data_IF_112522691390
#
_entry.id   IF_112522691390
#
_cell.length_a   1.000
_cell.length_b   1.000
_cell.length_c   1.000
_cell.angle_alpha   90.00
_cell.angle_beta   90.00
_cell.angle_gamma   90.00
#
_symmetry.space_group_name_H-M   'P 1'
#
loop_
_entity.id
_entity.type
_entity.pdbx_description
1 polymer ?
#
# COMPACT_ATOMS: atom_id res chain seq x y z
N UNK A 1 6.14 -4.88 -6.77
CA UNK A 1 4.74 -4.52 -6.55
C UNK A 1 4.71 -3.07 -7.07
N UNK A 2 3.44 -3.17 -7.34
CA UNK A 2 2.70 -1.71 -7.82
C UNK A 2 1.67 -1.46 -7.22
N UNK A 3 1.35 -0.46 -6.59
CA UNK A 3 0.27 0.26 -6.01
C UNK A 3 -0.75 0.69 -7.31
N UNK A 4 -1.83 0.41 -7.48
CA UNK A 4 -2.75 1.26 -8.30
C UNK A 4 -4.44 1.67 -7.55
N UNK A 5 -4.59 2.97 -7.21
CA UNK A 5 -5.81 3.76 -6.72
C UNK A 5 -6.11 4.68 -7.37
N UNK A 6 -7.61 4.34 -7.79
CA UNK A 6 -8.13 5.26 -8.46
C UNK A 6 -9.30 6.17 -8.21
N UNK A 7 -9.73 7.04 -8.27
CA UNK A 7 -11.16 7.68 -7.84
C UNK A 7 -11.51 8.52 -8.85
N UNK A 8 -12.29 8.11 -10.20
CA UNK A 8 -13.14 9.21 -11.15
C UNK A 8 -14.95 9.33 -10.69
N UNK A 9 -15.16 10.59 -9.99
CA UNK A 9 -15.98 10.88 -9.67
C UNK A 9 -16.81 9.70 -9.25
N UNK A 10 -17.42 9.29 -8.24
CA UNK A 10 -17.28 7.50 -7.56
C UNK A 10 -18.34 6.93 -7.85
N UNK A 11 -18.09 6.13 -9.24
CA UNK A 11 -18.68 4.77 -9.60
C UNK A 11 -17.95 3.99 -8.74
N UNK A 12 -16.95 4.02 -8.29
CA UNK A 12 -16.29 3.23 -7.29
C UNK A 12 -14.64 3.44 -7.17
N UNK A 13 -14.46 2.90 -5.94
CA UNK A 13 -12.86 3.29 -5.73
C UNK A 13 -12.30 1.77 -6.09
N UNK A 14 -10.49 1.66 -6.52
CA UNK A 14 -9.75 0.93 -6.80
C UNK A 14 -8.58 0.95 -6.31
N UNK A 15 -8.24 -0.14 -5.58
CA UNK A 15 -7.04 -0.46 -4.83
C UNK A 15 -6.37 -1.41 -5.71
N UNK A 16 -5.44 -1.98 -6.22
CA UNK A 16 -5.11 -3.06 -6.93
C UNK A 16 -3.59 -3.27 -6.55
N UNK A 17 -2.96 -4.54 -6.70
CA UNK A 17 -1.96 -4.52 -6.26
C UNK A 17 -0.93 -5.80 -6.90
N UNK A 18 0.26 -6.11 -7.47
CA UNK A 18 0.95 -7.15 -7.90
C UNK A 18 1.68 -7.58 -6.51
N UNK A 19 1.37 -8.85 -6.20
CA UNK A 19 2.80 -9.55 -5.32
C UNK A 19 3.62 -10.57 -6.13
N UNK A 20 4.69 -10.16 -6.05
CA UNK A 20 5.75 -10.28 -7.10
C UNK A 20 7.05 -11.06 -5.96
N UNK A 21 6.96 -12.78 -6.50
CA UNK A 21 7.70 -13.45 -5.97
C UNK A 21 9.34 -13.56 -6.48
N UNK A 22 10.15 -14.33 -5.02
CA UNK A 22 11.37 -14.95 -5.89
C UNK A 22 11.37 -15.62 -6.84
N UNK A 23 11.79 -16.82 -6.46
CA UNK A 23 11.65 -18.37 -7.22
C UNK A 23 11.17 -19.19 -5.73
N UNK A 24 10.00 -20.21 -6.43
CA UNK A 24 9.39 -21.04 -5.78
C UNK A 24 8.06 -21.42 -6.55
N UNK A 25 7.14 -21.89 -5.66
CA UNK A 25 5.67 -22.43 -5.75
C UNK A 25 5.39 -21.81 -4.55
N UNK A 26 4.92 -20.10 -5.13
CA UNK A 26 3.61 -19.61 -4.73
C UNK A 26 2.40 -19.75 -4.92
N UNK A 27 2.04 -21.00 -4.43
CA UNK A 27 0.52 -21.14 -4.70
C UNK A 27 -0.79 -20.18 -3.31
N UNK A 28 -1.57 -19.37 -4.35
CA UNK A 28 -2.08 -18.73 -3.67
C UNK A 28 -3.66 -19.27 -3.12
N UNK A 29 -4.39 -18.98 -2.50
CA UNK A 29 -5.66 -19.95 -2.44
C UNK A 29 -6.70 -19.03 -2.06
N UNK A 30 -7.90 -18.86 -2.47
CA UNK A 30 -8.81 -17.76 -1.84
C UNK A 30 -9.57 -18.30 -1.33
N UNK A 31 -9.85 -17.64 0.21
CA UNK A 31 -10.39 -18.06 1.26
C UNK A 31 -11.32 -17.47 1.95
N UNK A 32 -12.29 -17.92 3.10
CA UNK A 32 -13.05 -16.98 3.50
C UNK A 32 -13.42 -17.60 5.04
N UNK A 33 -12.76 -16.09 5.84
CA UNK A 33 -12.52 -16.49 7.52
C UNK A 33 -14.22 -16.45 7.98
N UNK A 34 -14.67 -17.18 8.39
CA UNK A 34 -15.90 -16.71 9.11
C UNK A 34 -16.34 -15.82 10.18
N UNK A 35 -17.53 -14.89 10.05
CA UNK A 35 -18.05 -14.04 11.44
C UNK A 35 -17.59 -15.28 12.69
N UNK A 36 -16.92 -14.50 13.70
CA UNK A 36 -16.94 -15.30 14.88
C UNK A 36 -17.45 -14.43 16.36
N UNK A 37 -18.25 -15.15 16.73
CA UNK A 37 -19.23 -14.06 17.88
C UNK A 37 -18.63 -14.69 19.59
N UNK A 38 -18.57 -13.78 20.61
CA UNK A 38 -18.53 -14.54 21.58
C UNK A 38 -17.37 -15.09 21.82
N UNK A 39 -16.37 -15.19 21.62
CA UNK A 39 -15.46 -16.56 21.89
C UNK A 39 -13.98 -15.20 21.82
N UNK A 40 -13.51 -14.93 23.41
CA UNK A 40 -12.93 -14.31 23.75
C UNK A 40 -11.24 -14.97 24.05
N UNK A 41 -10.36 -14.19 23.98
CA UNK A 41 -8.66 -15.34 24.03
C UNK A 41 -8.60 -15.80 22.70
N UNK A 42 -8.81 -14.99 21.63
CA UNK A 42 -8.05 -15.36 20.53
C UNK A 42 -7.27 -14.72 19.91
N UNK A 43 -5.95 -14.98 19.19
CA UNK A 43 -4.86 -14.00 18.97
C UNK A 43 -4.93 -14.48 17.29
N UNK A 44 -4.46 -13.66 16.45
CA UNK A 44 -3.69 -13.52 15.20
C UNK A 44 -2.80 -13.63 15.44
N UNK A 45 -2.07 -14.52 14.62
CA UNK A 45 -0.67 -15.19 14.70
C UNK A 45 0.20 -15.28 13.39
N UNK A 46 1.15 -14.33 13.61
CA UNK A 46 2.63 -14.43 12.43
C UNK A 46 3.06 -15.87 12.98
N UNK A 47 2.74 -16.86 11.94
CA UNK A 47 3.57 -18.12 12.41
C UNK A 47 4.98 -18.30 12.04
N UNK A 48 5.67 -17.49 11.05
CA UNK A 48 6.98 -17.25 11.09
C UNK A 48 7.74 -17.24 12.36
N UNK A 49 7.43 -15.75 13.23
CA UNK A 49 7.60 -15.27 14.14
C UNK A 49 7.64 -15.16 15.18
N UNK A 50 6.37 -15.75 15.65
CA UNK A 50 5.31 -15.89 16.76
C UNK A 50 4.73 -15.04 17.13
N UNK A 51 4.65 -13.50 16.68
CA UNK A 51 4.19 -12.30 17.09
C UNK A 51 2.55 -12.67 17.25
N UNK A 52 1.91 -11.99 17.78
CA UNK A 52 0.40 -12.26 18.34
C UNK A 52 -0.35 -10.77 18.49
N UNK A 53 -1.28 -10.55 17.70
CA UNK A 53 -2.34 -9.52 18.10
C UNK A 53 -3.45 -10.27 18.47
N UNK A 54 -3.91 -9.17 20.24
CA UNK A 54 -5.45 -10.14 20.31
C UNK A 54 -5.97 -9.74 19.50
N UNK A 55 -7.38 -10.50 19.31
CA UNK A 55 -8.62 -10.49 18.78
C UNK A 55 -9.72 -10.22 19.72
N UNK A 56 -10.69 -9.02 19.77
CA UNK A 56 -11.93 -9.17 20.34
C UNK A 56 -12.76 -10.55 20.42
N UNK A 57 -13.80 -10.75 21.24
CA UNK A 57 -14.43 -11.96 21.31
C UNK A 57 -15.33 -11.89 20.13
N UNK A 58 -15.43 -10.99 19.33
CA UNK A 58 -16.67 -10.88 18.18
C UNK A 58 -15.27 -10.43 16.55
N UNK A 59 -15.44 -11.12 15.84
CA UNK A 59 -14.57 -10.57 14.79
C UNK A 59 -15.37 -10.98 13.38
N UNK A 60 -15.39 -10.16 12.34
CA UNK A 60 -16.24 -9.51 11.22
C UNK A 60 -15.56 -11.07 10.24
N UNK A 61 -16.49 -11.08 9.58
CA UNK A 61 -16.41 -12.04 7.89
C UNK A 61 -15.46 -11.29 6.99
N UNK A 62 -14.40 -11.89 6.50
CA UNK A 62 -13.53 -11.33 5.57
C UNK A 62 -13.27 -12.39 4.11
N UNK A 63 -13.03 -11.90 3.19
CA UNK A 63 -12.14 -12.86 2.30
C UNK A 63 -10.69 -12.52 2.13
N UNK A 64 -9.60 -13.52 1.92
CA UNK A 64 -8.27 -13.12 1.96
C UNK A 64 -8.14 -14.27 0.67
N UNK A 65 -6.83 -14.08 0.36
CA UNK A 65 -5.94 -14.81 -0.49
C UNK A 65 -4.41 -14.98 -0.23
N UNK A 66 -3.83 -16.00 0.98
CA UNK A 66 -3.35 -16.30 1.65
C UNK A 66 -2.02 -17.27 0.98
N UNK A 67 -0.97 -17.57 1.32
CA UNK A 67 -0.49 -18.42 0.31
C UNK A 67 -0.80 -20.17 0.90
N UNK A 68 -0.70 -20.34 0.03
CA UNK A 68 -1.25 -22.24 0.18
C UNK A 68 -0.64 -23.24 1.33
N UNK A 69 0.88 -23.00 1.06
CA UNK A 69 1.82 -23.56 1.50
C UNK A 69 2.04 -22.96 2.97
N UNK A 70 1.55 -21.88 3.38
CA UNK A 70 2.25 -21.06 4.42
C UNK A 70 3.58 -21.63 5.03
N UNK A 71 4.28 -21.54 4.27
CA UNK A 71 6.02 -22.20 4.17
C UNK A 71 6.60 -20.85 5.53
N UNK A 72 7.50 -20.68 5.37
CA UNK A 72 8.50 -19.92 6.52
C UNK A 72 7.80 -18.65 6.50
N UNK A 73 7.40 -18.13 5.67
CA UNK A 73 7.13 -17.00 5.94
C UNK A 73 5.20 -16.80 5.87
N UNK A 74 4.58 -17.57 6.90
CA UNK A 74 3.54 -17.18 7.76
C UNK A 74 2.35 -17.51 6.40
N UNK A 75 1.17 -16.25 7.06
CA UNK A 75 -0.36 -16.67 5.98
C UNK A 75 0.07 -16.29 4.98
N UNK A 76 0.63 -14.70 4.61
CA UNK A 76 0.86 -14.02 4.07
C UNK A 76 -0.39 -13.74 3.19
N UNK A 77 -1.47 -12.97 3.70
CA UNK A 77 -2.96 -12.69 2.68
C UNK A 77 -2.53 -11.57 1.72
N UNK A 78 -2.64 -11.56 0.67
CA UNK A 78 -2.50 -10.57 -0.99
C UNK A 78 -3.57 -9.76 -0.63
N UNK A 79 -4.89 -10.01 -0.23
CA UNK A 79 -5.98 -8.50 -0.13
C UNK A 79 -6.51 -9.07 1.12
N UNK A 80 -7.37 -8.31 1.62
CA UNK A 80 -8.84 -8.62 2.82
C UNK A 80 -9.73 -8.01 2.28
N UNK A 81 -11.03 -8.41 2.05
CA UNK A 81 -12.25 -7.82 1.96
C UNK A 81 -13.34 -8.38 3.13
N UNK A 82 -13.98 -7.10 3.61
CA UNK A 82 -14.75 -7.94 5.10
C UNK A 82 -15.99 -7.83 4.59
N UNK A 83 -16.90 -8.27 5.37
CA UNK A 83 -18.38 -8.07 5.47
C UNK A 83 -18.99 -6.60 5.46
N UNK A 84 -18.32 -5.63 5.67
CA UNK A 84 -18.51 -4.33 5.94
C UNK A 84 -17.87 -3.69 4.50
N UNK A 85 -17.61 -4.20 3.32
CA UNK A 85 -16.55 -4.23 2.04
C UNK A 85 -15.42 -3.13 2.47
N UNK A 86 -14.93 -3.12 3.70
CA UNK A 86 -13.39 -2.40 3.94
C UNK A 86 -12.38 -3.44 3.30
N UNK A 87 -11.97 -3.29 2.29
CA UNK A 87 -10.97 -3.74 1.70
C UNK A 87 -9.65 -3.46 1.29
N UNK A 88 -8.81 -4.40 1.87
CA UNK A 88 -6.84 -3.76 2.50
C UNK A 88 -6.06 -4.63 1.67
N UNK A 89 -5.06 -4.08 0.92
CA UNK A 89 -3.83 -4.52 0.80
C UNK A 89 -2.48 -3.83 1.17
N UNK A 90 -1.69 -4.80 1.38
CA UNK A 90 -0.36 -4.39 1.66
C UNK A 90 0.82 -4.72 1.37
N UNK A 91 2.31 -4.13 1.57
CA UNK A 91 3.43 -4.40 0.51
C UNK A 91 4.14 -4.00 0.70
N UNK A 92 5.74 -4.84 1.23
CA UNK A 92 6.77 -4.08 1.95
C UNK A 92 7.33 -3.62 0.49
N UNK A 93 7.55 -2.14 0.84
CA UNK A 93 7.93 -1.54 -0.13
C UNK A 93 8.74 0.34 0.20
N UNK A 94 8.18 0.23 1.61
CA UNK A 94 9.07 1.23 2.17
C UNK A 94 10.29 1.31 2.44
N UNK A 95 11.60 2.23 2.34
CA UNK A 95 12.70 1.88 2.82
C UNK A 95 13.31 3.43 3.35
N UNK A 96 13.85 3.46 4.38
CA UNK A 96 14.53 4.65 4.77
C UNK A 96 16.07 4.74 4.91
N UNK A 97 16.77 6.00 4.90
CA UNK A 97 18.42 5.87 5.21
C UNK A 97 18.98 5.69 6.78
N UNK A 98 20.02 4.73 6.79
CA UNK A 98 20.95 4.56 7.92
C UNK A 98 20.22 5.25 8.99
N UNK A 99 20.41 6.53 9.13
CA UNK A 99 20.00 7.58 9.68
C UNK A 99 18.83 7.71 10.51
N UNK A 100 17.44 7.67 10.01
CA UNK A 100 16.41 7.21 10.07
C UNK A 100 16.07 5.70 10.82
N UNK A 101 16.62 4.58 10.10
CA UNK A 101 16.83 3.21 10.78
C UNK A 101 17.79 3.59 12.21
N UNK A 102 18.36 4.15 12.21
CA UNK A 102 18.89 4.24 13.98
C UNK A 102 18.26 5.05 14.66
N UNK A 103 17.40 6.09 14.25
CA UNK A 103 15.95 6.38 14.99
C UNK A 103 15.24 5.88 15.90
N UNK A 104 14.50 5.01 14.61
CA UNK A 104 13.02 3.95 14.56
C UNK A 104 13.60 2.96 13.89
N UNK A 105 14.44 2.16 14.84
CA UNK A 105 14.47 0.99 14.42
C UNK A 105 13.42 -0.24 14.09
N UNK A 106 13.62 -1.18 13.10
CA UNK A 106 11.84 -2.21 13.50
C UNK A 106 12.04 -2.96 14.39
N UNK A 107 10.72 -3.09 15.27
CA UNK A 107 10.73 -3.81 15.62
C UNK A 107 10.97 -5.64 15.75
N UNK A 108 11.66 -6.28 16.29
CA UNK A 108 11.31 -7.82 16.13
C UNK A 108 10.89 -8.57 17.41
N UNK A 109 10.10 -9.53 17.71
CA UNK A 109 9.17 -9.61 16.75
C UNK A 109 8.16 -8.21 16.54
N UNK A 110 7.60 -7.72 15.50
CA UNK A 110 6.55 -6.69 15.15
C UNK A 110 5.22 -7.22 14.51
N UNK A 111 4.81 -6.27 13.57
CA UNK A 111 4.04 -6.03 13.12
C UNK A 111 4.15 -6.43 11.25
N UNK A 112 3.98 -7.36 10.77
CA UNK A 112 4.13 -7.36 9.64
C UNK A 112 2.96 -7.63 8.45
N UNK A 113 3.58 -7.68 7.36
CA UNK A 113 2.51 -8.05 5.93
C UNK A 113 1.69 -9.77 5.93
N UNK A 114 2.68 -10.31 6.70
CA UNK A 114 1.99 -11.61 6.63
C UNK A 114 0.33 -11.60 8.02
N UNK A 115 0.49 -10.77 8.48
CA UNK A 115 -0.92 -10.78 8.78
C UNK A 115 -1.45 -9.65 9.27
N UNK A 116 -1.02 -8.29 8.70
CA UNK A 116 -1.42 -7.17 8.96
C UNK A 116 -2.87 -6.57 8.41
N UNK A 117 -2.93 -6.99 6.66
CA UNK A 117 -4.26 -6.83 6.25
C UNK A 117 -5.43 -7.61 6.92
N UNK A 118 -5.40 -9.09 7.58
CA UNK A 118 -6.10 -9.83 8.13
C UNK A 118 -6.36 -9.35 9.30
N UNK A 119 -5.47 -8.36 10.34
CA UNK A 119 -5.71 -8.60 11.16
C UNK A 119 -6.30 -7.50 11.36
N UNK A 120 -6.55 -6.01 10.93
CA UNK A 120 -7.43 -4.96 10.57
C UNK A 120 -8.50 -5.15 10.04
N UNK A 121 -8.74 -6.25 9.03
CA UNK A 121 -9.64 -6.48 8.57
C UNK A 121 -10.79 -7.24 9.44
N UNK A 122 -10.62 -8.34 10.64
CA UNK A 122 -10.81 -8.70 11.43
C UNK A 122 -11.83 -8.15 12.22
N UNK A 123 -11.45 -6.62 12.21
CA UNK A 123 -12.05 -5.86 13.49
C UNK A 123 -12.77 -4.70 13.07
N UNK A 124 -12.18 -3.96 11.64
CA UNK A 124 -12.75 -2.30 11.32
C UNK A 124 -14.04 -2.85 10.88
N UNK A 125 -14.77 -1.57 10.54
CA UNK A 125 -15.92 -1.28 10.12
C UNK A 125 -16.25 -0.41 8.42
N UNK A 126 -15.39 0.35 8.91
CA UNK A 126 -14.63 1.91 7.75
C UNK A 126 -13.78 1.78 7.44
N UNK A 127 -12.89 2.18 6.33
CA UNK A 127 -11.74 2.45 6.17
C UNK A 127 -11.07 3.55 6.66
N UNK A 128 -11.82 4.38 7.45
CA UNK A 128 -10.87 5.27 8.15
C UNK A 128 -10.74 4.24 9.90
N UNK A 129 -11.18 3.79 10.50
CA UNK A 129 -11.70 2.52 11.81
C UNK A 129 -10.17 1.69 11.23
N UNK A 130 -10.06 1.69 10.09
CA UNK A 130 -9.23 0.08 9.33
C UNK A 130 -8.07 1.12 9.41
N UNK A 131 -7.85 2.14 9.16
CA UNK A 131 -6.27 3.05 9.16
C UNK A 131 -6.12 3.14 11.11
N UNK A 132 -7.20 3.85 11.61
CA UNK A 132 -6.96 3.84 13.06
C UNK A 132 -6.63 3.00 13.89
N UNK A 133 -7.17 1.41 13.37
CA UNK A 133 -6.57 0.22 14.08
C UNK A 133 -4.92 0.22 13.70
N UNK A 134 -4.78 0.04 12.13
CA UNK A 134 -3.80 -0.40 11.65
C UNK A 134 -2.42 0.44 12.34
N UNK A 135 -2.41 2.08 12.69
CA UNK A 135 -1.75 3.06 13.43
C UNK A 135 -1.47 2.48 14.98
N UNK A 136 -2.51 2.51 15.00
CA UNK A 136 -2.64 1.79 16.92
C UNK A 136 -1.99 0.46 17.18
N UNK A 137 -2.12 -0.41 15.70
CA UNK A 137 -1.25 -1.53 16.32
C UNK A 137 0.47 -1.39 15.91
N UNK A 138 0.56 -0.30 15.32
CA UNK A 138 1.93 0.22 15.03
C UNK A 138 2.41 0.84 16.20
N UNK A 139 2.02 1.73 16.82
CA UNK A 139 2.18 2.63 18.14
C UNK A 139 2.03 1.63 19.12
N UNK A 140 1.54 0.52 19.55
CA UNK A 140 1.49 -0.25 20.41
C UNK A 140 2.10 -1.48 20.21
N UNK A 141 2.70 -1.99 19.54
CA UNK A 141 3.38 -3.04 19.07
C UNK A 141 4.70 -3.03 18.46
N UNK A 142 4.64 -1.99 17.51
CA UNK A 142 5.52 -1.78 16.50
C UNK A 142 6.00 -2.33 15.56
N UNK A 143 6.55 -2.04 14.03
CA UNK A 143 6.41 -2.74 12.99
C UNK A 143 8.02 -3.49 12.75
N UNK A 144 7.98 -4.40 11.92
CA UNK A 144 9.09 -5.59 11.55
C UNK A 144 9.41 -4.86 10.43
N UNK A 145 8.94 -4.34 9.83
CA UNK A 145 9.34 -3.66 8.08
C UNK A 145 8.60 -2.97 7.69
N UNK A 146 8.94 -2.14 6.52
CA UNK A 146 8.45 -0.77 6.31
C UNK A 146 7.10 -1.12 4.95
N UNK A 147 6.13 -0.86 5.22
CA UNK A 147 4.74 -1.13 3.86
C UNK A 147 4.44 0.17 3.58
N UNK A 148 3.69 -0.14 2.44
CA UNK A 148 3.10 0.58 2.50
C UNK A 148 0.97 -0.19 1.97
N UNK A 149 0.34 0.35 2.94
CA UNK A 149 -1.18 -0.31 2.80
C UNK A 149 -1.61 0.76 2.17
N UNK A 150 -2.62 0.11 1.56
CA UNK A 150 -3.88 0.73 0.63
C UNK A 150 -5.19 -0.23 1.07
N UNK A 151 -6.04 1.01 1.86
CA UNK A 151 -7.64 0.66 2.63
C UNK A 151 -8.75 1.14 1.45
N UNK A 152 -9.31 0.90 1.22
CA UNK A 152 -10.84 1.66 0.92
C UNK A 152 -12.25 0.89 1.66
N UNK A 153 -12.67 1.59 1.29
CA UNK A 153 -14.52 1.12 1.51
C UNK A 153 -15.29 2.22 0.94
N UNK A 154 -16.48 2.05 1.19
CA UNK A 154 -17.58 3.08 0.12
C UNK A 154 -16.78 4.33 -0.22
N UNK A 155 -16.56 5.08 0.78
CA UNK A 155 -16.95 6.62 1.19
C UNK A 155 -15.39 7.14 0.94
N UNK A 156 -14.14 6.37 0.84
CA UNK A 156 -12.98 6.85 0.99
C UNK A 156 -11.86 5.80 0.85
N UNK A 157 -10.83 6.16 0.18
CA UNK A 157 -9.34 5.57 -0.09
C UNK A 157 -8.67 6.03 1.27
N UNK A 158 -7.39 5.45 1.30
CA UNK A 158 -6.19 5.62 2.10
C UNK A 158 -5.32 5.23 1.74
N UNK A 159 -4.12 5.54 1.84
CA UNK A 159 -2.22 5.28 1.46
C UNK A 159 -1.64 5.43 3.01
N UNK A 160 -1.61 3.88 3.26
CA UNK A 160 -0.25 4.31 4.79
C UNK A 160 1.01 3.80 4.56
N UNK A 161 1.83 4.68 4.51
CA UNK A 161 3.24 4.22 4.66
C UNK A 161 3.98 4.12 6.36
N UNK A 162 4.51 2.98 6.30
CA UNK A 162 5.02 2.92 7.68
C UNK A 162 6.82 2.87 7.38
N UNK A 163 7.56 3.86 8.10
CA UNK A 163 8.63 4.00 7.61
C UNK A 163 9.77 3.44 9.05
N UNK A 164 9.23 2.80 9.89
CA UNK A 164 10.06 2.37 10.83
C UNK A 164 9.59 1.53 11.78
N UNK A 165 9.84 1.42 12.97
CA UNK A 165 9.23 0.65 14.34
C UNK A 165 7.90 1.25 14.36
N UNK A 166 7.70 3.06 14.92
CA UNK A 166 6.63 3.24 14.77
C UNK A 166 6.29 4.75 14.38
N UNK A 167 7.46 4.94 13.47
CA UNK A 167 6.87 6.46 12.41
C UNK A 167 6.26 5.78 11.18
N UNK A 168 4.75 6.65 11.05
CA UNK A 168 4.35 6.35 9.66
C UNK A 168 3.70 8.01 9.40
N UNK A 169 2.78 7.47 8.16
CA UNK A 169 2.21 8.56 7.87
C UNK A 169 0.88 7.76 6.80
N UNK A 170 -0.34 8.69 7.22
CA UNK A 170 -1.36 8.41 6.27
C UNK A 170 -2.03 8.96 5.51
N UNK A 171 -2.57 8.99 4.67
CA UNK A 171 -3.11 10.26 3.89
C UNK A 171 -4.20 9.29 2.63
N UNK A 172 -5.20 10.34 2.77
CA UNK A 172 -6.49 10.08 1.91
C UNK A 172 -6.16 10.32 0.97
N UNK A 173 -6.87 9.49 -0.25
CA UNK A 173 -6.41 9.98 -1.42
C UNK A 173 -7.96 10.63 -2.14
N UNK A 174 -7.51 11.62 -2.74
CA UNK A 174 -8.44 12.71 -3.50
C UNK A 174 -8.94 11.71 -4.53
N UNK A 175 -10.48 12.01 -4.45
CA UNK A 175 -11.55 11.38 -5.22
C UNK A 175 -11.56 12.00 -6.66
N UNK A 176 -10.35 12.61 -7.29
CA UNK A 176 -10.36 12.80 -8.68
C UNK A 176 -8.66 12.63 -9.04
N UNK A 177 -7.84 11.80 -8.35
CA UNK A 177 -6.71 11.64 -8.90
C UNK A 177 -6.45 10.36 -8.93
N UNK A 178 -5.19 9.91 -9.10
CA UNK A 178 -5.29 8.42 -9.50
C UNK A 178 -3.18 8.36 -8.45
N UNK A 179 -3.18 7.10 -8.58
CA UNK A 179 -1.45 6.80 -7.99
C UNK A 179 -1.49 5.36 -8.37
N UNK A 180 0.11 5.31 -9.28
CA UNK A 180 0.40 3.95 -9.61
C UNK A 180 2.39 3.75 -9.43
N UNK A 181 2.77 3.56 -8.02
CA UNK A 181 3.99 3.06 -7.36
C UNK A 181 4.59 2.03 -7.16
N UNK A 182 6.09 2.12 -7.52
CA UNK A 182 6.34 0.90 -7.10
C UNK A 182 6.93 0.53 -5.54
N UNK A 183 8.01 -0.02 -5.04
CA UNK A 183 8.51 -0.55 -4.29
C UNK A 183 9.02 0.96 -3.41
N UNK A 184 8.42 2.00 -3.08
CA UNK A 184 9.19 2.57 -2.40
C UNK A 184 8.35 4.08 -1.69
N UNK A 185 9.19 4.76 -0.62
CA UNK A 185 8.13 5.98 -0.51
C UNK A 185 7.96 7.12 -1.59
N UNK A 186 6.01 7.15 -1.46
CA UNK A 186 5.41 8.37 -2.00
C UNK A 186 5.15 9.19 -1.41
N UNK A 187 4.73 9.41 -0.39
CA UNK A 187 4.09 10.21 0.18
C UNK A 187 4.86 11.97 -0.03
N UNK A 188 4.54 12.64 -0.71
CA UNK A 188 4.86 13.90 -0.90
C UNK A 188 5.34 14.90 0.06
N UNK A 189 4.38 16.52 -0.42
CA UNK A 189 4.77 17.16 0.38
C UNK A 189 3.31 17.26 2.11
N UNK A 190 3.49 17.39 3.14
CA UNK A 190 2.83 17.63 4.14
C UNK A 190 2.85 18.80 5.10
N UNK A 191 1.85 19.16 5.14
CA UNK A 191 1.74 20.00 6.48
C UNK A 191 1.60 19.62 7.68
N UNK A 192 2.63 20.01 8.18
CA UNK A 192 3.17 19.57 10.09
C UNK A 192 2.00 19.70 10.82
N UNK A 193 1.14 20.50 10.73
CA UNK A 193 -0.24 20.71 10.90
C UNK A 193 -1.65 20.31 10.55
N UNK A 194 -1.26 19.84 9.18
CA UNK A 194 -2.40 19.10 8.93
C UNK A 194 -3.07 18.08 9.90
N UNK A 195 -4.65 17.81 9.94
CA UNK A 195 -5.22 17.11 10.72
C UNK A 195 -5.83 16.06 9.98
N UNK A 196 -6.29 14.99 10.70
CA UNK A 196 -7.32 14.16 10.14
C UNK A 196 -8.39 14.36 9.10
N UNK A 197 -9.01 15.67 9.85
CA UNK A 197 -9.98 16.01 8.95
C UNK A 197 -9.53 16.71 7.43
N UNK A 198 -7.79 17.14 7.26
CA UNK A 198 -7.64 17.41 5.92
C UNK A 198 -6.62 15.91 5.71
N UNK A 199 -7.14 15.08 5.52
CA UNK A 199 -6.93 13.65 5.53
C UNK A 199 -5.67 13.19 5.64
N UNK A 200 -4.97 13.53 7.02
CA UNK A 200 -3.35 13.39 7.16
C UNK A 200 -3.66 12.81 8.52
N UNK A 201 -3.15 11.48 8.45
CA UNK A 201 -2.64 11.21 10.34
C UNK A 201 -1.11 10.84 10.03
N UNK A 202 -0.75 11.36 11.24
CA UNK A 202 1.13 10.93 11.33
C UNK A 202 1.39 10.86 12.59
N UNK A 203 2.47 9.79 12.94
CA UNK A 203 2.75 9.36 13.78
C UNK A 203 3.39 10.60 15.31
N UNK A 204 3.12 10.52 16.35
CA UNK A 204 3.76 11.74 17.58
C UNK A 204 5.29 12.07 16.72
N UNK A 205 5.82 13.11 16.95
CA UNK A 205 7.45 13.12 16.65
C UNK A 205 7.89 12.79 15.00
N UNK A 206 7.10 12.65 14.30
CA UNK A 206 7.32 12.26 13.00
C UNK A 206 8.26 13.68 12.20
N UNK A 207 7.95 14.54 12.69
CA UNK A 207 9.01 15.96 12.14
C UNK A 207 9.90 16.11 12.43
N UNK A 208 9.83 16.05 14.21
CA UNK A 208 10.79 16.43 15.06
C UNK A 208 11.83 15.31 14.80
N UNK A 209 11.91 14.48 14.71
CA UNK A 209 12.06 13.18 14.47
C UNK A 209 13.37 13.61 12.37
N UNK A 210 12.74 14.01 11.65
CA UNK A 210 12.85 14.51 10.28
C UNK A 210 14.04 15.55 10.94
N UNK A 211 13.57 16.64 11.57
CA UNK A 211 14.40 17.98 11.93
C UNK A 211 15.52 17.36 13.07
N UNK A 212 15.39 16.76 14.03
CA UNK A 212 16.52 16.09 14.57
C UNK A 212 17.65 15.57 14.12
N UNK A 213 16.87 14.98 12.84
CA UNK A 213 18.05 14.35 11.98
C UNK A 213 18.75 14.55 11.14
N UNK A 214 18.44 16.03 10.57
CA UNK A 214 18.82 16.79 9.91
C UNK A 214 18.19 16.38 8.15
N UNK A 215 17.33 16.05 7.65
CA UNK A 215 16.73 15.30 6.93
C UNK A 215 15.62 16.04 6.08
N UNK A 216 15.35 17.03 6.63
CA UNK A 216 13.95 17.63 5.89
C UNK A 216 14.43 18.20 4.75
N UNK A 217 13.83 17.78 3.50
CA UNK A 217 13.23 18.66 2.26
C UNK A 217 12.05 19.04 2.44
N UNK A 218 12.14 20.58 2.65
CA UNK A 218 10.90 21.56 2.23
C UNK A 218 10.80 22.36 1.50
N UNK A 219 9.58 22.31 0.83
CA UNK A 219 9.13 23.62 0.42
C UNK A 219 7.80 24.68 0.81
N UNK A 220 9.00 25.83 1.21
CA UNK A 220 8.23 26.64 2.20
C UNK A 220 8.08 25.67 3.38
N UNK A 221 7.14 26.01 4.19
CA UNK A 221 6.28 25.27 5.68
C UNK A 221 6.28 23.62 5.44
N UNK A 222 5.81 23.21 4.32
CA UNK A 222 5.70 21.77 4.05
C UNK A 222 6.97 20.90 3.44
N UNK A 223 6.94 19.28 4.64
CA UNK A 223 7.82 18.57 4.17
C UNK A 223 7.51 17.61 3.19
N UNK A 224 8.29 16.85 2.56
CA UNK A 224 8.38 16.44 1.63
C UNK A 224 8.85 14.87 2.17
N UNK A 225 7.76 14.20 2.89
CA UNK A 225 8.14 13.11 3.44
C UNK A 225 9.06 12.03 3.05
N UNK A 226 8.87 11.91 1.54
CA UNK A 226 9.43 10.53 1.07
C UNK A 226 10.97 10.84 0.63
N UNK A 227 11.44 12.16 0.45
CA UNK A 227 12.47 12.29 0.33
C UNK A 227 13.16 12.52 1.28
N UNK A 228 12.66 13.61 2.75
CA UNK A 228 13.24 13.37 3.98
C UNK A 228 13.74 12.29 4.78
N UNK A 229 12.50 10.59 4.80
CA UNK A 229 13.30 9.79 5.38
C UNK A 229 14.15 8.93 4.77
N UNK A 230 13.83 9.01 3.13
CA UNK A 230 15.20 8.45 2.57
C UNK A 230 16.44 9.04 2.76
N UNK A 231 16.72 10.10 3.00
CA UNK A 231 17.84 11.67 2.02
C UNK A 231 17.90 11.53 0.79
N UNK A 232 17.20 11.65 0.16
CA UNK A 232 16.46 12.23 -1.26
C UNK A 232 17.13 10.88 -2.36
N UNK A 233 17.30 9.63 -1.59
CA UNK A 233 17.30 8.46 -2.64
C UNK A 233 16.32 7.70 -2.77
N UNK A 234 16.73 7.05 -4.09
CA UNK A 234 15.03 5.94 -4.96
C UNK A 234 15.90 5.24 -5.39
N UNK A 235 15.36 4.43 -6.03
CA UNK A 235 15.88 3.13 -6.95
C UNK A 235 15.07 3.55 -8.29
N UNK A 236 16.00 3.46 -9.78
CA UNK A 236 15.58 3.88 -11.12
C UNK A 236 14.72 2.82 -11.16
N UNK A 237 14.79 1.38 -10.79
CA UNK A 237 13.73 0.44 -11.01
C UNK A 237 12.23 0.69 -10.92
N UNK A 238 11.83 1.63 -9.38
CA UNK A 238 10.80 1.96 -9.13
C UNK A 238 10.17 3.29 -10.15
N UNK A 239 10.86 4.16 -10.33
CA UNK A 239 10.73 5.68 -11.09
C UNK A 239 9.90 4.88 -12.70
N UNK A 240 10.70 3.91 -13.23
CA UNK A 240 10.52 3.67 -14.13
C UNK A 240 9.25 3.05 -14.33
N UNK A 241 8.35 2.25 -13.14
CA UNK A 241 6.85 1.32 -12.62
C UNK A 241 5.86 3.00 -13.04
N UNK A 242 6.61 3.77 -11.66
CA UNK A 242 5.97 5.25 -11.59
C UNK A 242 5.24 5.79 -13.33
N UNK A 243 6.55 6.49 -13.60
CA UNK A 243 6.60 6.61 -14.71
C UNK A 243 5.45 6.09 -16.36
N UNK A 244 5.78 4.34 -16.10
CA UNK A 244 4.97 4.24 -16.93
C UNK A 244 3.60 4.18 -16.91
N UNK A 245 3.14 3.81 -15.11
CA UNK A 245 1.49 3.91 -14.81
C UNK A 245 1.37 5.78 -15.32
N UNK A 246 2.38 6.44 -15.23
CA UNK A 246 1.21 8.06 -15.82
C UNK A 246 1.11 7.90 -17.07
N UNK A 247 2.19 6.97 -18.32
CA UNK A 247 1.95 7.14 -19.16
C UNK A 247 1.21 6.49 -19.38
N UNK A 248 -0.11 5.89 -19.25
CA UNK A 248 -1.33 5.12 -19.15
C UNK A 248 -2.07 5.52 -18.86
N UNK A 249 -1.98 6.70 -17.59
CA UNK A 249 -3.45 6.94 -17.20
C UNK A 249 -3.54 8.68 -17.37
N UNK A 250 -2.35 9.11 -17.46
CA UNK A 250 -2.08 10.76 -17.76
C UNK A 250 -0.96 10.68 -18.66
N UNK A 251 -1.03 10.67 -20.16
CA UNK A 251 0.08 10.79 -20.82
C UNK A 251 -0.12 12.07 -21.06
N UNK A 252 -0.66 13.19 -20.52
CA UNK A 252 -0.60 14.80 -20.96
C UNK A 252 0.55 15.22 -20.20
N UNK A 253 0.40 14.16 -18.70
CA UNK A 253 2.10 14.98 -17.76
C UNK A 253 2.90 14.12 -18.13
N UNK A 254 2.71 12.28 -18.23
CA UNK A 254 4.05 12.14 -18.14
C UNK A 254 5.10 12.57 -18.60
N UNK A 255 5.38 13.31 -19.86
CA UNK A 255 6.49 13.54 -20.94
C UNK A 255 7.79 12.61 -20.83
N UNK A 256 8.71 12.83 -21.20
CA UNK A 256 10.02 11.96 -21.20
C UNK A 256 10.74 11.23 -20.10
N UNK A 257 10.81 10.24 -19.65
CA UNK A 257 11.62 9.25 -18.45
C UNK A 257 12.51 10.00 -18.18
N UNK A 258 12.56 10.66 -16.73
CA UNK A 258 13.69 11.07 -16.15
C UNK A 258 13.93 9.71 -15.15
N UNK A 259 15.24 9.67 -15.02
CA UNK A 259 15.31 8.54 -13.57
C UNK A 259 15.62 10.15 -12.60
N UNK A 260 15.84 10.81 -12.86
CA UNK A 260 16.18 12.00 -11.71
C UNK A 260 14.81 12.65 -10.74
N UNK A 261 13.79 12.39 -11.78
CA UNK A 261 12.61 12.61 -11.30
C UNK A 261 12.13 12.23 -10.22
N UNK A 262 11.19 13.23 -9.21
CA UNK A 262 10.46 12.54 -8.06
C UNK A 262 9.20 12.46 -8.35
N UNK A 263 8.67 11.73 -9.12
CA UNK A 263 7.18 11.24 -9.69
C UNK A 263 6.22 11.57 -8.70
N UNK A 264 5.37 12.34 -9.25
CA UNK A 264 4.30 12.53 -7.76
C UNK A 264 2.79 10.99 -7.39
N UNK A 265 2.48 10.73 -6.22
CA UNK A 265 1.77 9.81 -5.51
C UNK A 265 0.60 9.63 -6.51
N UNK A 266 -0.06 11.12 -6.41
CA UNK A 266 -1.07 11.32 -6.80
C UNK A 266 -1.15 12.54 -8.03
N UNK A 267 -1.73 12.10 -9.09
CA UNK A 267 -2.15 12.92 -10.53
C UNK A 267 -3.39 12.71 -11.05
N UNK A 268 -4.06 13.78 -11.89
CA UNK A 268 -5.19 13.88 -12.60
C UNK A 268 -5.45 12.71 -13.92
N UNK A 269 -6.14 11.53 -13.70
CA UNK A 269 -6.04 10.81 -15.09
C UNK A 269 -6.46 11.65 -16.11
N UNK A 270 -5.80 11.53 -17.84
CA UNK A 270 -6.51 12.19 -18.61
C UNK A 270 -8.01 11.41 -19.28
N UNK A 271 -9.02 10.37 -18.28
CA UNK A 271 -9.46 9.96 -19.10
C UNK A 271 -10.15 8.74 -17.92
N UNK A 272 -11.32 8.70 -18.06
CA UNK A 272 -11.90 7.63 -16.41
C UNK A 272 -11.11 5.91 -16.83
N UNK A 273 -10.77 5.85 -15.17
CA UNK A 273 -10.13 4.44 -15.36
C UNK A 273 -11.45 3.37 -14.95
N UNK A 274 -11.55 2.54 -15.55
CA UNK A 274 -11.99 0.75 -15.31
C UNK A 274 -11.09 -0.24 -14.91
N UNK A 275 -11.64 -1.22 -14.30
CA UNK A 275 -11.07 -2.11 -13.90
C UNK A 275 -9.64 -2.81 -15.21
N UNK A 276 -10.51 -2.48 -16.74
CA UNK A 276 -9.75 -3.31 -17.49
C UNK A 276 -7.96 -2.58 -18.02
N UNK A 277 -8.04 -0.94 -17.54
CA UNK A 277 -6.92 -0.04 -17.34
C UNK A 277 -5.98 -0.42 -16.32
N UNK A 278 -6.59 -0.62 -15.64
CA UNK A 278 -5.75 -1.30 -14.13
C UNK A 278 -5.31 -2.81 -14.74
N UNK A 279 -5.84 -3.76 -15.25
CA UNK A 279 -5.45 -4.83 -15.40
C UNK A 279 -4.21 -4.68 -16.61
N UNK A 280 -4.54 -3.22 -17.82
CA UNK A 280 -3.10 -3.12 -18.56
C UNK A 280 -2.45 -2.44 -18.31
N UNK A 281 -2.06 -1.97 -17.00
CA UNK A 281 -1.22 -1.17 -16.32
C UNK A 281 -0.76 -2.30 -15.31
N UNK A 282 -1.27 -3.33 -15.22
CA UNK A 282 -0.57 -4.90 -14.62
C UNK A 282 0.37 -5.88 -15.81
N UNK A 283 0.05 -5.71 -16.95
CA UNK A 283 0.35 -6.06 -18.26
C UNK A 283 1.80 -5.34 -18.98
N UNK A 284 1.63 -4.22 -18.19
CA UNK A 284 2.86 -3.13 -18.91
C UNK A 284 4.09 -3.52 -19.04
N UNK A 285 5.06 -3.78 -20.03
CA UNK A 285 5.91 -3.95 -19.95
C UNK A 285 6.77 -2.98 -20.77
N UNK A 286 6.79 -2.00 -20.58
CA UNK A 286 7.30 -0.52 -21.43
C UNK A 286 6.72 -0.85 -22.52
N UNK A 287 6.18 -1.22 -23.58
CA UNK A 287 5.95 -1.52 -24.70
C UNK A 287 5.74 -0.15 -25.36
N UNK A 288 6.22 0.55 -26.73
CA UNK A 288 6.45 1.33 -27.20
C UNK A 288 7.57 2.85 -26.88
N UNK A 289 7.70 2.62 -25.65
CA UNK A 289 8.58 3.57 -25.06
C UNK A 289 10.11 3.55 -24.77
N UNK A 290 10.84 4.49 -24.48
CA UNK A 290 12.63 4.12 -24.69
C UNK A 290 12.98 2.78 -23.64
N UNK A 291 11.95 2.80 -22.59
CA UNK A 291 12.56 1.69 -21.48
C UNK A 291 11.64 0.13 -21.88
N UNK A 292 11.34 0.19 -23.20
CA UNK A 292 10.60 -1.25 -23.69
C UNK A 292 11.65 -2.80 -23.66
N UNK A 293 11.52 -3.77 -22.86
CA UNK A 293 12.46 -4.41 -22.62
C UNK A 293 12.98 -5.39 -23.67
N UNK A 294 11.55 -5.19 -24.93
CA UNK A 294 12.59 -5.91 -26.34
C UNK A 294 13.51 -5.50 -27.03
N UNK A 295 13.21 -3.65 -26.67
CA UNK A 295 14.78 -3.17 -27.33
C UNK A 295 16.20 -3.54 -26.46
N UNK A 296 17.45 -3.37 -27.20
CA UNK A 296 18.88 -3.72 -26.98
C UNK A 296 19.05 -2.92 -25.64
N UNK A 297 19.21 -3.60 -24.27
CA UNK A 297 19.93 -2.96 -23.62
C UNK A 297 19.41 -2.77 -22.09
N UNK A 298 17.80 -3.25 -22.75
CA UNK A 298 16.78 -2.89 -21.86
C UNK A 298 16.18 -4.62 -20.90
N UNK A 299 16.60 -5.66 -20.90
CA UNK A 299 16.23 -6.83 -21.23
C UNK A 299 15.99 -6.93 -19.47
N UNK A 300 16.89 -5.91 -18.64
CA UNK A 300 16.68 -6.19 -17.39
C UNK A 300 15.75 -5.07 -16.39
N UNK A 301 15.03 -4.17 -17.28
CA UNK A 301 14.16 -3.00 -16.81
C UNK A 301 13.16 -4.22 -16.03
N UNK A 302 13.31 -3.63 -15.01
CA UNK A 302 12.10 -3.99 -13.84
C UNK A 302 10.68 -3.67 -14.56
N UNK A 303 9.90 -3.89 -15.32
CA UNK A 303 8.73 -4.17 -15.43
C UNK A 303 7.63 -4.15 -14.75
N UNK A 304 6.06 -3.94 -14.77
CA UNK A 304 4.99 -3.83 -14.09
C UNK A 304 4.45 -5.25 -14.00
N UNK A 305 4.28 -5.66 -15.65
CA UNK A 305 4.20 -7.12 -16.41
C UNK A 305 4.91 -7.67 -15.82
N UNK A 306 5.63 -8.46 -14.77
CA UNK A 306 6.97 -9.69 -14.37
C UNK A 306 5.80 -11.08 -14.59
N UNK A 307 6.78 -12.01 -15.21
CA UNK A 307 6.83 -13.03 -14.69
C UNK A 307 6.79 -13.59 -13.46
N UNK A 308 7.03 -13.00 -12.61
CA UNK A 308 7.56 -13.34 -11.35
C UNK A 308 5.94 -13.01 -10.13
N UNK A 309 4.94 -12.38 -11.05
CA UNK A 309 4.04 -12.03 -10.09
C UNK A 309 2.97 -13.26 -9.80
N UNK A 310 3.03 -13.57 -8.53
CA UNK A 310 2.24 -14.64 -7.84
C UNK A 310 0.35 -14.70 -8.06
N UNK A 311 0.01 -13.41 -7.93
CA UNK A 311 -1.03 -12.60 -7.66
C UNK A 311 -0.99 -11.16 -8.15
N UNK A 312 -1.71 -11.21 -8.65
CA UNK A 312 -2.47 -9.78 -8.95
C UNK A 312 -3.96 -9.98 -8.52
N UNK A 313 -4.20 -8.98 -7.84
CA UNK A 313 -5.66 -8.64 -7.42
C UNK A 313 -6.20 -6.99 -7.13
N UNK A 314 -7.39 -6.69 -8.18
CA UNK A 314 -7.79 -5.52 -8.08
C UNK A 314 -9.52 -5.21 -7.31
N UNK A 315 -9.36 -4.76 -5.99
CA UNK A 315 -10.61 -4.51 -5.21
C UNK A 315 -11.22 -3.43 -5.39
N UNK A 316 -12.50 -3.99 -6.01
CA UNK A 316 -13.35 -2.49 -6.32
C UNK A 316 -14.28 -2.73 -5.82
N UNK A 317 -15.10 -0.95 -4.98
CA UNK A 317 -15.73 -0.85 -4.20
C UNK A 317 -16.80 0.29 -4.69
N UNK A 318 -18.17 -0.36 -4.47
CA UNK A 318 -19.02 0.45 -4.88
C UNK A 318 -20.39 1.45 -4.13
N UNK A 319 -19.74 2.90 -4.46
CA UNK A 319 -20.27 3.84 -2.71
C UNK A 319 -21.73 3.03 -2.89
N UNK A 320 -23.09 3.25 -3.65
CA UNK A 320 -24.02 3.08 -3.72
C UNK A 320 -24.67 1.29 -3.49
N UNK A 321 -23.76 0.30 -3.16
CA UNK A 321 -24.44 -0.94 -3.11
C UNK A 321 -24.72 -1.38 -1.67
N UNK A 322 -25.78 -2.22 -1.54
CA UNK A 322 -25.57 -3.15 0.11
C UNK A 322 -24.39 -3.56 0.29
N UNK A 323 -23.58 -3.20 1.49
CA UNK A 323 -22.08 -3.42 2.14
C UNK A 323 -21.98 -4.57 2.07
N UNK A 324 -22.60 -5.79 2.16
CA UNK A 324 -22.10 -7.33 2.02
C UNK A 324 -22.01 -7.35 0.73
N UNK A 325 -22.29 -6.78 -0.50
CA UNK A 325 -21.78 -7.15 -2.15
C UNK A 325 -21.11 -5.85 -2.14
N UNK A 326 -20.68 -4.20 -1.51
CA UNK A 326 -20.20 -3.48 -2.05
C UNK A 326 -18.54 -3.49 -2.65
N UNK A 327 -17.79 -4.75 -2.52
CA UNK A 327 -16.97 -4.86 -3.09
C UNK A 327 -16.73 -6.51 -3.89
N UNK A 328 -15.49 -5.85 -4.91
CA UNK A 328 -15.33 -7.27 -5.97
C UNK A 328 -14.14 -7.39 -5.89
N UNK A 329 -13.89 -8.79 -5.70
CA UNK A 329 -12.25 -8.64 -5.81
C UNK A 329 -11.86 -9.83 -7.66
N UNK A 330 -11.53 -9.15 -8.10
CA UNK A 330 -11.16 -9.45 -9.70
C UNK A 330 -9.76 -10.14 -9.79
#
# INVERSE_FOLDING_TARGET
>A
VTGVQTCALPISYLIARSEDQGQGDYNKMFQVQPRVENVPGRFITDTATGFQIPLPATTYKYTYVPDYTRGDDGMYPGSCTNEYGVSITATVSTSTCEAWEAEDPFVEPGLREAILAASVAAVSTTAREAVDVLLGYVDEYGSEEGNTVMITDQNEAWIVEIYGGHQYCAMKMPDDKVAVFGNHNMIGLVDPKATPEDGYIYSDGLFDTIDKLGLAVKEGELYHLAKSVTNNTREDYNNMRNWAGMTILAPSLAGEYDSDEFYPLFYSPDEKVSVLTVMDIYRNRYEGTPLDVTLPGNEENRVIGTERSSQIHILQTFPDWPAECSSIDW
#
